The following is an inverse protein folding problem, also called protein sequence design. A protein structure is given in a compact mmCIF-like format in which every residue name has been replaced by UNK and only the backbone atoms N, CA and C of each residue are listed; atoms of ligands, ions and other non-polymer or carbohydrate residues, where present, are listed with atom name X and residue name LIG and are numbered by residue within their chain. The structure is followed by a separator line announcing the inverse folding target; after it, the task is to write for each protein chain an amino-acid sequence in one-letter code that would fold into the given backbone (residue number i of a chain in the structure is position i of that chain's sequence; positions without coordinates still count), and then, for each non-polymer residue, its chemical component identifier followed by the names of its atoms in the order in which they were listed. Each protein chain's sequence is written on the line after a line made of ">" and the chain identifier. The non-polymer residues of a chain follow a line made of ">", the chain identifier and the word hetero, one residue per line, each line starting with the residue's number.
data_IF_407772332649
#
_entry.id   IF_407772332649
#
_cell.length_a   1.000
_cell.length_b   1.000
_cell.length_c   1.000
_cell.angle_alpha   90.00
_cell.angle_beta   90.00
_cell.angle_gamma   90.00
#
_symmetry.space_group_name_H-M   'P 1'
#
loop_
_entity.id
_entity.type
_entity.pdbx_description
1 polymer ?
#
# COMPACT_ATOMS: atom_id res chain seq x y z
N UNK A 1 64.34 59.53 5.58
CA UNK A 1 64.05 58.17 6.39
C UNK A 1 63.85 58.36 7.65
N UNK A 2 63.16 58.26 8.01
CA UNK A 2 62.69 58.18 9.45
C UNK A 2 62.83 57.15 10.32
N UNK A 3 63.68 56.70 11.09
CA UNK A 3 64.23 56.03 11.89
C UNK A 3 63.01 55.44 12.87
N UNK A 4 62.36 54.27 12.70
CA UNK A 4 61.16 53.60 13.14
C UNK A 4 61.96 53.64 15.16
N UNK A 5 61.87 54.10 15.86
CA UNK A 5 62.06 54.15 17.02
C UNK A 5 61.76 52.57 17.65
N UNK A 6 62.75 52.06 18.52
CA UNK A 6 62.26 50.67 19.05
C UNK A 6 61.57 50.87 19.62
N UNK A 7 60.27 50.04 19.82
CA UNK A 7 58.88 49.79 20.57
C UNK A 7 59.42 49.76 22.09
N UNK A 8 59.38 50.57 23.02
CA UNK A 8 59.36 50.46 24.63
C UNK A 8 59.14 49.14 24.98
N UNK A 9 59.72 48.40 25.93
CA UNK A 9 59.01 47.41 27.04
C UNK A 9 57.80 47.42 27.23
N UNK A 10 56.69 48.45 27.38
CA UNK A 10 55.46 48.82 27.27
C UNK A 10 54.43 48.76 26.17
N UNK A 11 55.34 49.11 24.95
CA UNK A 11 54.67 48.63 23.73
C UNK A 11 54.37 47.08 23.16
N UNK A 12 55.71 46.37 23.69
CA UNK A 12 55.01 44.86 24.11
C UNK A 12 54.22 44.66 24.38
N UNK A 13 54.44 45.11 25.96
CA UNK A 13 53.64 44.40 26.66
C UNK A 13 52.25 44.91 26.52
N UNK A 14 51.72 46.04 25.98
CA UNK A 14 50.49 46.41 25.50
C UNK A 14 49.65 45.49 24.20
N UNK A 15 50.71 45.04 22.75
CA UNK A 15 50.59 44.20 22.09
C UNK A 15 50.42 42.91 22.78
N UNK A 16 50.87 42.04 23.82
CA UNK A 16 50.65 40.96 24.34
C UNK A 16 49.30 41.12 25.16
N UNK A 17 49.19 42.32 25.78
CA UNK A 17 47.95 42.30 26.78
C UNK A 17 46.85 41.94 25.44
N UNK A 18 46.99 43.09 24.44
CA UNK A 18 45.75 43.46 23.34
C UNK A 18 45.71 41.66 22.44
N UNK A 19 46.56 41.15 22.04
CA UNK A 19 46.45 39.80 21.56
C UNK A 19 46.30 39.12 22.58
N UNK A 20 46.66 38.98 23.79
CA UNK A 20 45.22 38.10 24.68
C UNK A 20 44.29 38.04 24.76
N UNK A 21 43.70 39.11 25.00
CA UNK A 21 42.32 39.85 24.73
C UNK A 21 41.73 39.48 23.44
N UNK A 22 42.25 39.32 22.49
CA UNK A 22 41.97 38.77 21.04
C UNK A 22 41.66 37.62 21.33
N UNK A 23 42.25 36.72 21.59
CA UNK A 23 42.47 35.40 21.73
C UNK A 23 41.58 34.91 22.42
N UNK A 24 41.24 35.20 23.32
CA UNK A 24 40.35 35.25 24.38
C UNK A 24 39.08 35.53 23.84
N UNK A 25 38.42 36.42 23.38
CA UNK A 25 37.38 36.97 22.31
C UNK A 25 36.85 35.96 21.18
N UNK A 26 37.85 35.48 20.51
CA UNK A 26 38.07 33.95 19.51
C UNK A 26 37.99 33.18 20.46
N UNK A 27 37.97 32.53 21.17
CA UNK A 27 38.27 31.41 22.53
C UNK A 27 36.27 31.63 22.95
N UNK A 28 36.25 32.58 23.48
CA UNK A 28 34.78 32.65 23.94
C UNK A 28 33.83 32.58 22.63
N UNK A 29 34.22 33.06 21.45
CA UNK A 29 33.07 32.90 19.97
C UNK A 29 33.05 31.40 19.66
N UNK A 30 34.42 30.42 19.75
CA UNK A 30 34.38 29.08 19.20
C UNK A 30 34.16 27.88 20.28
N UNK A 31 33.42 28.55 21.57
CA UNK A 31 33.02 27.62 22.82
C UNK A 31 31.61 27.61 22.88
N UNK A 32 31.27 29.03 22.27
CA UNK A 32 29.57 29.26 21.70
C UNK A 32 29.01 29.27 20.59
N UNK A 33 29.68 28.79 19.64
CA UNK A 33 29.66 27.96 18.16
C UNK A 33 29.59 26.43 18.20
N UNK A 34 30.81 26.04 19.18
CA UNK A 34 30.72 24.48 19.12
C UNK A 34 29.46 24.15 20.37
N UNK A 35 29.26 24.89 21.54
CA UNK A 35 27.74 24.34 22.08
C UNK A 35 26.39 24.82 21.37
N UNK A 36 26.48 25.97 20.18
CA UNK A 36 25.16 25.85 19.65
C UNK A 36 25.57 24.69 18.34
N UNK A 37 26.81 24.13 18.17
CA UNK A 37 26.61 22.72 17.03
C UNK A 37 26.31 21.56 18.14
N UNK A 38 26.84 22.11 19.43
CA UNK A 38 26.57 20.61 19.88
C UNK A 38 25.03 19.90 20.84
N UNK A 39 24.27 21.32 20.70
CA UNK A 39 22.97 21.42 20.73
C UNK A 39 22.36 20.67 19.20
N UNK A 40 22.52 21.32 18.12
CA UNK A 40 21.79 20.72 16.62
C UNK A 40 22.25 19.31 16.95
N UNK A 41 23.36 18.85 17.25
CA UNK A 41 23.50 17.33 17.04
C UNK A 41 22.58 16.68 18.15
N UNK A 42 22.10 16.81 19.26
CA UNK A 42 21.75 15.92 19.99
C UNK A 42 20.05 16.42 19.81
N UNK A 43 19.92 17.52 18.93
CA UNK A 43 18.44 17.45 18.51
C UNK A 43 18.41 16.64 17.32
N UNK A 44 19.29 16.65 16.40
CA UNK A 44 19.62 15.53 15.64
C UNK A 44 19.38 14.26 15.51
N UNK A 45 20.16 13.43 16.88
CA UNK A 45 20.15 12.46 17.52
C UNK A 45 18.77 12.06 17.65
N UNK A 46 18.14 12.59 18.25
CA UNK A 46 17.18 12.80 18.94
C UNK A 46 16.20 12.44 17.72
N UNK A 47 15.66 12.96 17.03
CA UNK A 47 14.83 13.13 15.49
C UNK A 47 15.13 11.91 14.91
N UNK A 48 16.47 10.78 14.57
CA UNK A 48 17.27 9.91 14.36
C UNK A 48 16.64 8.96 15.39
N UNK A 49 16.89 8.73 16.13
CA UNK A 49 15.77 7.66 17.60
C UNK A 49 14.24 7.60 16.83
N UNK A 50 14.32 8.95 16.90
CA UNK A 50 12.46 9.00 16.62
C UNK A 50 12.07 8.47 15.37
N UNK A 51 12.78 8.67 14.18
CA UNK A 51 12.58 8.09 13.08
C UNK A 51 12.92 7.00 13.00
N UNK A 52 13.55 5.99 13.65
CA UNK A 52 14.00 4.57 13.70
C UNK A 52 12.82 4.07 14.42
N UNK A 53 12.19 4.35 15.43
CA UNK A 53 10.89 3.78 16.06
C UNK A 53 10.06 4.05 15.30
N UNK A 54 9.74 4.93 14.46
CA UNK A 54 8.34 5.10 13.68
C UNK A 54 8.82 4.02 12.67
N UNK A 55 9.94 4.17 11.83
CA UNK A 55 10.00 3.19 10.59
C UNK A 55 9.60 1.87 11.25
N UNK A 56 10.23 1.22 12.55
CA UNK A 56 9.88 -0.06 13.09
C UNK A 56 8.54 0.01 12.90
N UNK A 57 7.83 0.67 13.58
CA UNK A 57 6.21 0.63 14.05
C UNK A 57 5.63 0.44 12.43
N UNK A 58 5.68 1.35 11.44
CA UNK A 58 5.41 1.32 10.78
C UNK A 58 5.98 -0.15 9.81
N UNK A 59 6.74 -0.71 9.54
CA UNK A 59 7.16 -1.64 9.34
C UNK A 59 6.10 -2.94 9.95
N UNK A 60 6.18 -3.01 11.19
CA UNK A 60 5.31 -3.81 12.16
C UNK A 60 3.52 -3.85 11.38
N UNK A 61 3.28 -3.02 11.49
CA UNK A 61 2.06 -2.31 10.58
C UNK A 61 1.95 -3.12 9.38
N UNK A 62 2.73 -2.63 8.20
CA UNK A 62 2.48 -3.36 7.02
C UNK A 62 3.08 -4.73 7.01
N UNK A 63 3.30 -5.03 7.83
CA UNK A 63 3.76 -6.67 8.24
C UNK A 63 2.26 -7.60 8.70
N UNK A 64 1.68 -6.38 9.51
CA UNK A 64 0.12 -7.15 9.92
C UNK A 64 -0.67 -6.85 9.03
N UNK A 65 -0.72 -5.98 8.31
CA UNK A 65 -2.02 -5.71 6.86
C UNK A 65 -1.69 -6.91 6.10
N UNK A 66 0.03 -6.90 5.78
CA UNK A 66 0.24 -7.78 4.80
C UNK A 66 -0.48 -9.62 5.05
N UNK A 67 -0.30 -9.67 6.52
CA UNK A 67 -0.68 -10.94 6.62
C UNK A 67 -2.35 -11.13 6.75
N UNK A 68 -2.89 -10.07 7.16
CA UNK A 68 -4.96 -9.77 6.55
C UNK A 68 -5.08 -9.75 5.61
N UNK A 69 -4.67 -9.28 4.83
CA UNK A 69 -4.23 -9.10 3.21
C UNK A 69 -4.62 -10.55 2.34
N UNK A 70 -3.43 -11.26 3.06
CA UNK A 70 -3.27 -12.62 2.59
C UNK A 70 -4.32 -13.68 3.07
N UNK A 71 -5.03 -13.09 3.97
CA UNK A 71 -5.96 -13.75 4.71
C UNK A 71 -7.20 -13.71 3.84
N UNK A 72 -7.61 -12.60 3.83
CA UNK A 72 -8.23 -12.45 2.89
C UNK A 72 -8.78 -12.81 1.27
N UNK A 73 -7.58 -12.57 0.78
CA UNK A 73 -7.30 -13.22 -0.26
C UNK A 73 -7.33 -15.03 -0.70
N UNK A 74 -7.11 -15.62 0.23
CA UNK A 74 -7.26 -17.02 0.57
C UNK A 74 -8.78 -17.30 0.90
N UNK A 75 -9.38 -16.63 1.63
CA UNK A 75 -10.94 -16.60 1.69
C UNK A 75 -11.80 -16.47 0.43
N UNK A 76 -11.32 -15.63 -0.42
CA UNK A 76 -11.69 -14.85 -1.67
C UNK A 76 -11.58 -16.44 -2.28
N UNK A 77 -10.51 -16.78 -2.47
CA UNK A 77 -10.10 -17.60 -3.52
C UNK A 77 -10.68 -19.03 -3.37
N UNK A 78 -11.07 -19.73 -1.73
CA UNK A 78 -12.05 -20.51 -1.58
C UNK A 78 -13.40 -20.42 -1.86
N UNK A 79 -14.19 -18.76 -2.05
CA UNK A 79 -15.27 -18.85 -2.62
C UNK A 79 -15.37 -19.06 -3.94
N UNK A 80 -14.61 -18.30 -4.71
CA UNK A 80 -14.51 -18.82 -5.70
C UNK A 80 -14.21 -19.92 -6.57
N UNK A 81 -13.26 -21.32 -5.44
CA UNK A 81 -13.26 -22.33 -6.14
C UNK A 81 -15.20 -23.04 -5.79
N UNK A 82 -15.43 -22.93 -4.27
CA UNK A 82 -16.74 -22.91 -4.42
C UNK A 82 -17.46 -22.67 -5.85
N UNK A 83 -17.99 -21.59 -5.76
CA UNK A 83 -18.88 -20.98 -6.92
C UNK A 83 -18.44 -21.70 -8.44
N UNK A 84 -17.50 -21.79 -8.86
CA UNK A 84 -17.07 -22.35 -9.76
C UNK A 84 -17.33 -23.98 -10.10
N UNK A 85 -17.69 -24.67 -8.43
CA UNK A 85 -18.19 -26.46 -8.00
C UNK A 85 -19.11 -25.77 -8.55
N UNK A 86 -20.02 -25.01 -8.19
CA UNK A 86 -21.87 -24.86 -8.30
C UNK A 86 -21.82 -24.50 -9.66
N UNK A 87 -21.28 -23.87 -10.61
CA UNK A 87 -21.77 -23.39 -11.46
C UNK A 87 -21.22 -25.08 -12.32
N UNK A 88 -20.26 -25.64 -12.22
CA UNK A 88 -19.81 -26.50 -13.14
C UNK A 88 -21.28 -28.00 -13.00
N UNK A 89 -21.99 -27.91 -11.30
CA UNK A 89 -22.99 -29.08 -11.54
C UNK A 89 -24.49 -28.23 -12.44
N UNK A 90 -24.59 -26.90 -12.00
CA UNK A 90 -25.36 -26.22 -12.71
C UNK A 90 -25.50 -26.55 -14.48
N UNK A 91 -24.39 -26.04 -14.83
CA UNK A 91 -24.12 -26.45 -16.18
C UNK A 91 -24.58 -28.17 -16.94
N UNK A 92 -23.90 -28.97 -15.77
CA UNK A 92 -24.26 -30.36 -16.03
C UNK A 92 -25.90 -30.85 -15.58
N UNK A 93 -26.21 -29.94 -15.10
CA UNK A 93 -28.00 -30.28 -15.14
C UNK A 93 -28.65 -29.58 -15.91
N UNK A 94 -28.41 -27.99 -16.21
CA UNK A 94 -29.00 -27.68 -17.84
C UNK A 94 -28.76 -28.95 -18.66
N UNK A 95 -27.79 -29.38 -18.77
CA UNK A 95 -27.54 -30.41 -20.29
C UNK A 95 -28.09 -31.60 -20.17
N UNK A 96 -28.26 -31.91 -18.99
CA UNK A 96 -29.51 -33.37 -18.72
C UNK A 96 -30.78 -32.54 -18.69
N UNK A 97 -31.65 -31.56 -18.75
CA UNK A 97 -32.61 -30.68 -18.54
C UNK A 97 -32.57 -30.93 -19.99
N UNK A 98 -31.94 -30.73 -20.84
CA UNK A 98 -32.41 -30.73 -22.21
C UNK A 98 -32.13 -31.79 -23.29
N UNK A 99 -31.36 -33.08 -22.42
CA UNK A 99 -31.06 -34.75 -23.06
C UNK A 99 -32.21 -35.47 -22.68
N UNK A 100 -33.15 -34.78 -21.43
CA UNK A 100 -34.20 -35.28 -21.04
C UNK A 100 -35.36 -34.92 -22.19
N UNK A 101 -35.50 -33.34 -22.23
CA UNK A 101 -36.48 -33.15 -23.39
C UNK A 101 -36.31 -33.23 -24.76
N UNK A 102 -35.00 -33.64 -25.28
CA UNK A 102 -34.75 -34.39 -26.64
C UNK A 102 -35.36 -36.28 -27.05
N UNK A 103 -35.13 -36.58 -25.37
CA UNK A 103 -35.54 -38.18 -25.32
C UNK A 103 -37.37 -37.85 -24.79
N UNK A 104 -38.00 -36.87 -24.80
CA UNK A 104 -39.27 -36.44 -24.37
C UNK A 104 -40.00 -36.77 -25.86
N UNK A 105 -39.03 -35.50 -26.94
CA UNK A 105 -39.14 -35.45 -28.15
C UNK A 105 -39.70 -36.98 -28.83
N UNK A 106 -38.50 -37.26 -28.82
CA UNK A 106 -38.15 -38.72 -29.25
C UNK A 106 -38.89 -40.29 -29.11
N UNK A 107 -39.46 -39.96 -27.91
CA UNK A 107 -39.83 -41.16 -27.24
C UNK A 107 -41.67 -41.23 -27.63
N UNK A 108 -41.99 -42.08 -28.48
CA UNK A 108 -43.28 -42.75 -28.51
C UNK A 108 -44.15 -43.16 -28.23
N UNK A 109 -43.67 -42.80 -26.87
CA UNK A 109 -44.81 -43.15 -25.78
C UNK A 109 -45.25 -42.17 -24.83
N UNK A 110 -44.59 -40.86 -25.37
CA UNK A 110 -45.52 -39.49 -24.81
C UNK A 110 -45.27 -38.62 -25.99
N UNK A 111 -45.16 -39.33 -27.14
CA UNK A 111 -45.42 -38.20 -28.38
C UNK A 111 -46.80 -38.34 -28.74
N UNK A 112 -47.83 -37.36 -28.19
CA UNK A 112 -49.21 -37.28 -28.69
C UNK A 112 -48.59 -36.23 -29.68
N UNK A 113 -48.96 -37.83 -30.95
CA UNK A 113 -48.99 -37.37 -32.38
C UNK A 113 -50.03 -36.60 -32.53
N UNK A 114 -50.24 -35.37 -32.70
CA UNK A 114 -51.45 -34.62 -33.43
C UNK A 114 -51.18 -35.13 -34.77
N UNK A 115 -52.13 -34.83 -35.51
CA UNK A 115 -52.64 -34.96 -36.69
C UNK A 115 -52.93 -33.79 -37.51
N UNK A 116 -52.04 -33.48 -38.64
CA UNK A 116 -52.37 -32.43 -39.78
C UNK A 116 -53.41 -32.15 -39.32
N UNK A 117 -54.69 -32.51 -39.08
CA UNK A 117 -56.61 -32.14 -38.65
C UNK A 117 -56.45 -31.23 -37.56
N UNK A 118 -55.52 -32.06 -36.71
CA UNK A 118 -55.68 -31.68 -34.92
C UNK A 118 -54.99 -30.79 -35.12
N UNK A 119 -53.84 -30.40 -36.03
CA UNK A 119 -53.15 -29.13 -35.24
C UNK A 119 -53.88 -28.02 -36.10
N UNK A 120 -54.80 -28.02 -37.44
CA UNK A 120 -55.40 -26.85 -37.89
C UNK A 120 -56.85 -26.68 -36.90
N UNK A 121 -57.30 -27.56 -36.31
CA UNK A 121 -58.29 -27.39 -35.31
C UNK A 121 -58.16 -26.65 -34.02
N UNK A 122 -56.75 -26.85 -33.71
CA UNK A 122 -56.46 -25.89 -32.40
C UNK A 122 -56.01 -25.20 -32.65
N UNK A 123 -54.94 -24.15 -34.15
CA UNK A 123 -55.01 -22.99 -34.76
C UNK A 123 -56.24 -22.21 -35.15
N UNK A 124 -57.27 -22.52 -35.67
CA UNK A 124 -58.48 -21.93 -35.76
C UNK A 124 -59.24 -22.09 -34.21
N UNK A 125 -59.45 -23.06 -33.44
CA UNK A 125 -59.86 -22.36 -31.78
C UNK A 125 -59.07 -21.35 -31.06
N UNK A 126 -57.73 -20.92 -31.58
CA UNK A 126 -56.80 -20.02 -30.65
C UNK A 126 -56.76 -18.91 -31.59
N UNK A 127 -56.74 -18.54 -33.14
CA UNK A 127 -56.88 -17.49 -33.52
C UNK A 127 -58.59 -17.07 -33.69
N UNK A 128 -59.85 -17.61 -32.87
CA UNK A 128 -60.52 -16.43 -32.65
C UNK A 128 -61.50 -16.71 -33.81
N UNK A 129 -61.42 -17.59 -34.72
CA UNK A 129 -62.70 -17.03 -36.08
C UNK A 129 -63.08 -19.15 -36.40
#
# INVERSE_FOLDING_TARGET
>A
MAFKERPGLQDIINEIVKRTQENTWRIRAVEERTRVVETKLTSLEKMFLDLGENIEKNFDQISEDKKDLNTKTMKLENEIAKIRRILDKTVKKNELEEIENYIRLINPLNANFVTENDVRRLVKEMLGK
#
